data_IF_541503664022
#
_entry.id   IF_541503664022
#
_cell.length_a   1.000
_cell.length_b   1.000
_cell.length_c   1.000
_cell.angle_alpha   90.00
_cell.angle_beta   90.00
_cell.angle_gamma   90.00
#
_symmetry.space_group_name_H-M   'P 1'
#
loop_
_entity.id
_entity.type
_entity.pdbx_description
1 polymer ?
#
# COMPACT_ATOMS: atom_id res chain seq x y z
N UNK A 1 20.22 13.27 -20.10
CA UNK A 1 20.53 11.64 -19.54
C UNK A 1 21.05 11.92 -17.95
N UNK A 2 22.48 12.30 -17.75
CA UNK A 2 22.18 12.26 -16.22
C UNK A 2 21.22 13.59 -15.13
N UNK A 3 21.00 14.46 -15.37
CA UNK A 3 19.84 15.14 -14.89
C UNK A 3 18.66 14.54 -14.46
N UNK A 4 17.88 13.40 -15.85
CA UNK A 4 16.82 12.73 -15.48
C UNK A 4 17.46 11.65 -14.70
N UNK A 5 18.47 10.88 -14.87
CA UNK A 5 19.05 9.70 -13.36
C UNK A 5 18.69 10.43 -11.89
N UNK A 6 19.05 11.65 -11.98
CA UNK A 6 19.47 11.79 -10.67
C UNK A 6 17.81 12.85 -10.18
N UNK A 7 17.33 12.90 -10.67
CA UNK A 7 15.67 13.46 -10.51
C UNK A 7 14.93 11.85 -10.13
N UNK A 8 14.89 10.73 -10.85
CA UNK A 8 14.58 9.82 -10.67
C UNK A 8 14.98 8.91 -9.48
N UNK A 9 16.31 9.35 -9.01
CA UNK A 9 16.88 8.67 -7.74
C UNK A 9 16.15 9.73 -6.54
N UNK A 10 16.01 10.74 -6.90
CA UNK A 10 15.70 11.61 -5.47
C UNK A 10 14.49 11.55 -5.28
N UNK A 11 13.41 11.30 -6.34
CA UNK A 11 11.98 10.60 -6.34
C UNK A 11 11.94 9.51 -5.59
N UNK A 12 12.86 8.27 -5.59
CA UNK A 12 12.96 7.16 -5.02
C UNK A 12 12.94 6.98 -3.49
N UNK A 13 14.03 8.13 -3.02
CA UNK A 13 14.85 8.34 -1.99
C UNK A 13 13.66 8.46 -1.50
N UNK A 14 12.73 9.75 -1.91
CA UNK A 14 11.61 10.83 -1.32
C UNK A 14 10.38 10.19 -0.82
N UNK A 15 10.10 8.92 -1.63
CA UNK A 15 8.53 7.95 -0.97
C UNK A 15 9.72 6.80 0.02
N UNK A 16 10.85 6.41 -0.29
CA UNK A 16 11.27 5.45 0.38
C UNK A 16 11.48 6.06 1.88
N UNK A 17 11.85 7.54 2.14
CA UNK A 17 11.73 7.99 3.22
C UNK A 17 10.28 8.46 4.14
N UNK A 18 9.25 8.69 2.59
CA UNK A 18 8.01 8.38 3.49
C UNK A 18 7.62 7.50 3.84
N UNK A 19 7.53 5.86 3.41
CA UNK A 19 7.63 4.98 3.69
C UNK A 19 7.91 4.33 5.03
N UNK A 20 9.42 4.95 5.39
CA UNK A 20 9.72 4.77 6.82
C UNK A 20 9.76 5.75 7.92
N UNK A 21 9.29 6.50 7.52
CA UNK A 21 8.67 7.68 8.58
C UNK A 21 6.86 7.08 8.58
N UNK A 22 6.79 7.22 7.84
CA UNK A 22 4.70 6.58 8.23
C UNK A 22 4.72 4.64 8.75
N UNK A 23 5.85 3.97 8.14
CA UNK A 23 6.11 2.84 9.17
C UNK A 23 6.33 3.13 10.87
N UNK A 24 7.12 3.75 10.97
CA UNK A 24 7.96 4.12 12.39
C UNK A 24 6.52 4.97 13.38
N UNK A 25 6.09 5.74 12.60
CA UNK A 25 4.94 6.26 13.25
C UNK A 25 3.61 5.27 13.28
N UNK A 26 3.40 4.77 12.77
CA UNK A 26 1.98 3.47 12.78
C UNK A 26 2.73 2.47 13.69
N UNK A 27 3.80 2.13 13.84
CA UNK A 27 4.53 0.61 14.91
C UNK A 27 4.06 1.93 16.39
N UNK A 28 4.59 2.65 16.51
CA UNK A 28 4.21 3.81 17.73
C UNK A 28 3.40 4.28 18.28
N UNK A 29 2.21 4.40 17.31
CA UNK A 29 1.24 5.24 17.23
C UNK A 29 0.32 4.14 18.36
N UNK A 30 -0.11 2.77 18.50
CA UNK A 30 -0.34 2.07 19.39
C UNK A 30 -0.24 2.75 21.11
N UNK A 31 1.12 3.22 21.25
CA UNK A 31 1.34 3.53 22.56
C UNK A 31 0.98 5.18 23.16
N UNK A 32 0.63 5.94 21.84
CA UNK A 32 0.05 7.16 21.86
C UNK A 32 -1.14 6.72 22.22
N UNK A 33 -2.32 5.54 21.48
CA UNK A 33 -3.63 5.59 22.04
C UNK A 33 -4.32 5.33 23.28
N UNK A 34 -5.25 6.21 23.61
CA UNK A 34 -6.08 5.73 25.00
C UNK A 34 -6.40 4.68 24.83
N UNK A 35 -6.69 4.54 26.73
CA UNK A 35 -6.78 3.11 26.93
C UNK A 35 -8.31 2.37 26.46
N UNK A 36 -9.35 3.51 26.78
CA UNK A 36 -10.74 2.86 26.19
C UNK A 36 -10.36 2.46 23.87
N UNK A 37 -9.24 3.25 23.52
CA UNK A 37 -8.94 2.61 22.23
C UNK A 37 -8.58 1.58 22.06
N UNK A 38 -7.67 1.12 23.14
CA UNK A 38 -6.88 0.02 23.14
C UNK A 38 -7.86 -0.98 23.06
N UNK A 39 -8.71 -0.55 23.85
CA UNK A 39 -9.78 -2.21 24.23
C UNK A 39 -10.61 -2.40 22.90
N UNK A 40 -11.30 -1.24 22.20
CA UNK A 40 -11.38 -1.01 21.07
C UNK A 40 -10.85 -2.00 19.80
N UNK A 41 -9.45 -1.82 19.91
CA UNK A 41 -8.38 -2.25 18.98
C UNK A 41 -8.32 -4.00 19.49
N UNK A 42 -8.21 -3.91 20.89
CA UNK A 42 -8.30 -5.49 21.31
C UNK A 42 -9.13 -6.39 20.60
N UNK A 43 -10.54 -6.03 21.14
CA UNK A 43 -11.91 -6.50 20.61
C UNK A 43 -12.62 -6.71 18.81
N UNK A 44 -11.15 -5.47 18.33
CA UNK A 44 -11.41 -5.57 16.81
C UNK A 44 -10.84 -6.70 16.37
N UNK A 45 -9.38 -6.94 16.89
CA UNK A 45 -8.33 -8.22 16.51
C UNK A 45 -9.03 -9.51 17.07
N UNK A 46 -9.73 -10.01 18.19
CA UNK A 46 -10.04 -10.92 18.55
C UNK A 46 -11.23 -11.42 17.94
N UNK A 47 -12.16 -10.69 17.58
CA UNK A 47 -13.31 -11.14 16.18
C UNK A 47 -12.74 -11.29 15.05
N UNK A 48 -11.60 -9.87 14.36
CA UNK A 48 -11.62 -11.21 13.04
C UNK A 48 -11.12 -12.58 13.25
N UNK A 49 -10.14 -12.67 14.02
CA UNK A 49 -8.87 -13.90 14.51
C UNK A 49 -10.43 -14.93 14.62
N UNK A 50 -11.25 -14.81 15.30
CA UNK A 50 -12.66 -15.71 16.11
C UNK A 50 -13.08 -16.24 14.77
N UNK A 51 -13.41 -14.90 13.78
CA UNK A 51 -14.46 -14.83 12.51
C UNK A 51 -13.71 -15.60 11.24
N UNK A 52 -12.33 -16.21 11.34
CA UNK A 52 -11.38 -16.61 10.43
C UNK A 52 -11.78 -18.33 10.22
N UNK A 53 -12.78 -18.95 11.46
CA UNK A 53 -13.35 -20.16 10.81
C UNK A 53 -14.28 -20.35 9.89
N UNK A 54 -15.48 -18.93 10.18
CA UNK A 54 -16.77 -18.68 9.03
C UNK A 54 -16.43 -17.94 8.04
N UNK A 55 -15.55 -17.34 7.81
CA UNK A 55 -14.80 -16.61 6.65
C UNK A 55 -15.49 -17.47 5.50
N UNK A 56 -16.77 -16.70 4.44
CA UNK A 56 -16.22 -16.53 3.09
C UNK A 56 -15.13 -15.90 1.82
N UNK A 57 -14.53 -17.15 2.10
CA UNK A 57 -13.44 -16.46 1.12
C UNK A 57 -13.38 -16.08 -0.21
N UNK A 58 -14.77 -16.44 -0.93
CA UNK A 58 -15.24 -15.43 -1.87
C UNK A 58 -15.73 -13.72 -1.05
N UNK A 59 -16.21 -13.94 -0.48
CA UNK A 59 -16.38 -12.25 -0.33
C UNK A 59 -15.33 -11.37 -0.12
N UNK A 60 -14.86 -12.09 1.08
CA UNK A 60 -13.16 -11.71 1.56
C UNK A 60 -12.45 -10.94 0.74
N UNK A 61 -12.45 -12.45 -1.06
CA UNK A 61 -11.39 -12.06 -1.82
C UNK A 61 -12.29 -10.27 -2.93
N UNK A 62 -13.35 -10.83 -2.68
CA UNK A 62 -14.23 -9.13 -3.99
C UNK A 62 -13.78 -8.65 -2.72
N UNK A 63 -13.91 -8.30 -1.77
CA UNK A 63 -13.69 -6.88 -1.22
C UNK A 63 -12.18 -6.39 -0.98
N UNK A 64 -11.40 -7.54 -0.77
CA UNK A 64 -9.81 -6.76 -1.24
C UNK A 64 -9.64 -6.71 -2.28
N UNK A 65 -10.16 -7.09 -3.47
CA UNK A 65 -9.69 -6.47 -5.36
C UNK A 65 -11.02 -5.54 -4.89
N UNK A 66 -11.49 -5.15 -4.70
CA UNK A 66 -12.27 -3.54 -4.78
C UNK A 66 -11.58 -2.64 -4.24
N UNK A 67 -11.04 -3.04 -2.69
CA UNK A 67 -10.63 -1.49 -1.65
C UNK A 67 -8.62 -1.74 -2.47
N UNK A 68 -8.04 -2.67 -3.04
CA UNK A 68 -6.88 -2.79 -3.62
C UNK A 68 -6.63 -2.22 -4.75
N UNK A 69 -7.70 -2.40 -5.63
CA UNK A 69 -7.84 -2.29 -7.12
C UNK A 69 -8.29 -0.66 -6.95
N UNK A 70 -9.06 -0.53 -6.28
CA UNK A 70 -9.73 0.73 -6.25
C UNK A 70 -9.00 1.93 -5.86
N UNK A 71 -8.01 1.41 -5.00
CA UNK A 71 -6.95 2.90 -4.46
C UNK A 71 -5.84 2.59 -5.70
N UNK A 72 -5.49 1.56 -6.67
CA UNK A 72 -4.55 1.70 -7.38
C UNK A 72 -5.00 2.19 -8.53
N UNK A 73 -6.38 2.50 -9.21
CA UNK A 73 -6.56 2.97 -9.68
C UNK A 73 -7.18 4.98 -9.20
N UNK A 74 -7.05 4.85 -8.48
CA UNK A 74 -7.36 6.29 -7.75
C UNK A 74 -6.06 6.95 -7.72
N UNK A 75 -4.80 6.10 -7.63
CA UNK A 75 -3.86 6.44 -7.56
C UNK A 75 -2.99 6.87 -8.77
N UNK A 76 -3.43 5.72 -9.82
CA UNK A 76 -3.37 5.91 -11.47
C UNK A 76 -3.74 7.01 -12.32
N UNK A 77 -5.15 7.54 -11.44
CA UNK A 77 -6.05 8.62 -12.10
C UNK A 77 -4.98 9.77 -11.63
N UNK A 78 -4.61 10.06 -9.97
CA UNK A 78 -4.07 11.21 -9.44
C UNK A 78 -2.83 11.35 -10.36
N UNK A 79 -2.13 10.23 -10.63
CA UNK A 79 -0.83 10.73 -11.91
C UNK A 79 -1.03 11.13 -13.05
N UNK A 80 -2.11 11.74 -13.28
CA UNK A 80 -2.91 11.93 -14.60
C UNK A 80 -2.94 13.46 -14.23
N UNK A 81 -3.25 13.86 -13.17
CA UNK A 81 -3.35 15.32 -12.55
C UNK A 81 -2.03 15.52 -12.10
N UNK A 82 -1.61 17.27 -12.91
CA UNK A 82 -0.59 17.94 -12.20
C UNK A 82 -0.10 18.09 -10.42
N UNK A 83 -1.50 18.37 -10.19
CA UNK A 83 -1.60 18.33 -8.49
C UNK A 83 -1.54 17.01 -7.76
N UNK A 84 -1.98 15.86 -8.13
CA UNK A 84 -2.12 14.59 -8.16
C UNK A 84 -0.69 14.39 -7.36
N UNK A 85 0.30 14.71 -7.16
CA UNK A 85 1.47 13.90 -7.27
C UNK A 85 1.79 14.22 -5.26
N UNK A 86 0.88 15.80 -4.75
CA UNK A 86 0.92 16.21 -3.35
C UNK A 86 -0.05 14.70 -2.87
N UNK A 87 -0.80 14.52 -3.36
CA UNK A 87 -1.99 13.54 -3.02
C UNK A 87 -2.01 11.97 -3.12
N UNK A 88 -0.79 11.65 -3.67
CA UNK A 88 -0.68 10.39 -3.72
C UNK A 88 0.44 10.14 -2.50
N UNK A 89 1.07 10.98 -1.95
CA UNK A 89 2.05 10.90 -1.44
C UNK A 89 1.33 10.33 -0.04
N UNK A 90 0.04 11.34 0.22
CA UNK A 90 -0.52 11.42 1.21
C UNK A 90 -1.28 10.04 1.40
N UNK A 91 -2.14 9.42 0.14
CA UNK A 91 -2.27 8.24 0.03
C UNK A 91 -1.64 7.31 0.64
N UNK A 92 -0.20 7.10 0.07
CA UNK A 92 1.42 5.93 0.29
C UNK A 92 1.25 6.24 1.82
N UNK A 93 1.56 7.30 2.44
CA UNK A 93 1.51 7.73 3.91
C UNK A 93 0.45 6.78 4.55
N UNK A 94 -0.64 7.26 4.20
CA UNK A 94 -1.70 6.66 5.53
C UNK A 94 -1.99 5.16 5.10
N UNK A 95 -1.76 4.87 3.93
CA UNK A 95 -1.68 3.53 3.83
C UNK A 95 -0.23 2.40 4.41
N UNK A 96 1.00 2.64 4.33
CA UNK A 96 2.22 2.31 5.02
C UNK A 96 1.59 2.56 6.55
N UNK A 97 1.11 3.49 7.02
CA UNK A 97 1.16 3.80 8.34
C UNK A 97 -0.37 2.46 9.10
N UNK A 98 -1.55 2.61 7.67
CA UNK A 98 -2.63 1.66 8.54
C UNK A 98 -1.48 -0.04 8.65
N UNK A 99 -1.04 -0.51 7.83
CA UNK A 99 -0.21 -1.64 7.48
C UNK A 99 0.66 -1.87 8.91
N UNK A 100 1.37 -0.89 9.07
CA UNK A 100 2.22 -0.79 10.43
C UNK A 100 1.56 -0.80 11.56
N UNK A 101 0.66 0.28 11.72
CA UNK A 101 -0.31 -0.18 12.99
C UNK A 101 -0.53 -1.59 13.49
N UNK A 102 -1.69 -2.19 12.08
CA UNK A 102 -1.88 -2.97 12.36
C UNK A 102 -1.12 -4.25 12.50
N UNK A 103 0.22 -4.41 12.46
CA UNK A 103 0.73 -5.49 12.71
C UNK A 103 1.60 -4.90 13.92
N UNK A 104 1.86 -3.94 15.03
CA UNK A 104 1.96 -3.50 15.72
C UNK A 104 0.96 -4.11 16.85
N UNK A 105 -0.24 -3.57 16.19
CA UNK A 105 -1.69 -3.81 17.24
C UNK A 105 -1.92 -5.39 17.34
N UNK A 106 -1.49 -6.08 16.49
CA UNK A 106 -1.16 -7.74 16.86
C UNK A 106 -0.61 -8.34 17.93
N UNK A 107 0.82 -7.71 17.57
CA UNK A 107 1.87 -8.05 18.41
C UNK A 107 1.39 -7.51 19.96
N UNK A 108 0.45 -6.38 20.12
CA UNK A 108 -0.22 -5.79 21.46
C UNK A 108 -1.04 -6.76 22.32
N UNK A 109 -1.29 -6.70 21.28
CA UNK A 109 -2.64 -7.78 22.04
C UNK A 109 -2.59 -9.52 22.37
N UNK A 110 -1.71 -10.24 20.70
CA UNK A 110 -1.53 -11.43 21.48
C UNK A 110 0.56 -11.82 22.15
N UNK A 111 1.13 -10.73 21.79
CA UNK A 111 2.16 -10.57 22.93
C UNK A 111 3.50 -11.39 21.97
N UNK A 112 4.03 -12.60 22.43
CA UNK A 112 5.33 -13.42 21.69
C UNK A 112 4.46 -14.12 20.24
N UNK A 113 3.24 -14.87 20.85
CA UNK A 113 2.63 -15.24 19.69
C UNK A 113 1.98 -14.58 18.72
N UNK A 114 1.80 -13.24 18.79
CA UNK A 114 1.78 -11.91 18.29
C UNK A 114 2.79 -11.53 17.38
N UNK A 115 3.76 -11.74 17.42
CA UNK A 115 4.84 -11.73 16.40
C UNK A 115 4.78 -12.78 15.38
N UNK A 116 4.59 -14.07 15.24
CA UNK A 116 4.12 -14.96 14.42
C UNK A 116 3.14 -15.10 13.94
N UNK A 117 1.92 -14.36 14.64
CA UNK A 117 0.90 -14.13 13.44
C UNK A 117 0.53 -13.23 13.02
N UNK A 118 1.25 -11.78 13.34
CA UNK A 118 1.63 -10.37 12.80
C UNK A 118 2.32 -10.78 11.79
N UNK A 119 3.67 -11.54 11.55
CA UNK A 119 4.61 -12.12 10.37
C UNK A 119 4.00 -12.51 9.48
N UNK A 120 3.28 -13.51 9.51
CA UNK A 120 2.36 -14.10 8.67
C UNK A 120 1.46 -13.33 7.44
N UNK A 121 0.77 -12.67 8.89
CA UNK A 121 -0.29 -12.08 7.96
C UNK A 121 0.51 -10.53 7.10
N UNK A 122 1.58 -9.84 8.11
CA UNK A 122 2.19 -8.90 7.39
C UNK A 122 3.02 -9.27 5.73
N UNK A 123 2.58 -10.77 5.35
CA UNK A 123 3.63 -11.16 4.08
C UNK A 123 3.24 -9.96 2.97
N UNK A 124 1.78 -10.68 2.91
CA UNK A 124 0.75 -9.92 1.75
C UNK A 124 0.46 -8.59 1.88
N UNK A 125 0.67 -8.00 3.01
CA UNK A 125 0.12 -7.00 2.91
C UNK A 125 1.87 -5.79 2.43
N UNK A 126 2.95 -6.14 2.86
CA UNK A 126 4.14 -6.02 2.28
C UNK A 126 4.47 -6.12 1.48
N UNK A 127 3.98 -7.08 0.31
CA UNK A 127 3.99 -7.22 -1.26
C UNK A 127 2.90 -6.14 -1.80
N UNK A 128 1.69 -6.15 -0.89
CA UNK A 128 0.77 -4.89 -1.94
C UNK A 128 1.89 -3.66 -1.45
N UNK A 129 2.15 -3.23 -0.47
CA UNK A 129 3.18 -2.07 -0.44
C UNK A 129 4.27 -1.75 -1.60
N UNK A 130 4.61 -3.05 -1.45
CA UNK A 130 5.97 -2.71 -2.51
C UNK A 130 5.58 -2.21 -3.76
N UNK A 131 4.12 -3.21 -4.48
CA UNK A 131 3.20 -2.89 -5.73
C UNK A 131 2.85 -1.67 -5.82
N UNK A 132 2.32 -0.86 -4.59
CA UNK A 132 1.56 0.22 -4.46
C UNK A 132 2.48 1.27 -4.24
N UNK A 133 4.09 0.84 -4.10
CA UNK A 133 4.92 1.94 -4.40
C UNK A 133 5.80 2.21 -5.15
N UNK A 134 5.55 0.94 -6.39
CA UNK A 134 6.05 0.83 -7.60
C UNK A 134 4.66 2.25 -8.68
N UNK A 135 3.87 1.74 -7.85
CA UNK A 135 2.59 2.45 -8.94
C UNK A 135 2.50 4.21 -8.59
N UNK A 136 3.08 4.21 -7.50
CA UNK A 136 3.00 5.57 -6.78
C UNK A 136 4.53 6.45 -7.60
N UNK A 137 5.25 5.77 -7.71
CA UNK A 137 6.39 6.46 -8.24
C UNK A 137 6.24 6.06 -9.47
N UNK A 138 5.58 5.68 -10.52
CA UNK A 138 5.05 6.26 -11.97
C UNK A 138 4.14 6.52 -12.11
N UNK A 139 3.21 7.24 -11.12
CA UNK A 139 2.48 8.41 -10.81
C UNK A 139 2.94 9.12 -10.78
N UNK A 140 3.77 9.71 -9.80
CA UNK A 140 4.34 10.86 -9.34
C UNK A 140 5.00 11.54 -10.66
N UNK A 141 6.07 9.95 -11.58
CA UNK A 141 7.27 10.32 -12.21
C UNK A 141 6.15 11.09 -13.40
N UNK A 142 5.14 10.51 -13.78
CA UNK A 142 4.14 10.87 -15.00
C UNK A 142 3.49 12.64 -14.51
N UNK A 143 3.36 12.51 -13.45
CA UNK A 143 2.12 13.84 -13.33
C UNK A 143 3.51 14.84 -13.33
N UNK A 144 4.99 15.05 -12.69
CA UNK A 144 6.21 15.89 -12.99
C UNK A 144 6.42 15.79 -14.83
N UNK A 145 6.24 14.92 -15.15
CA UNK A 145 6.48 14.93 -16.87
C UNK A 145 5.38 15.98 -16.97
N UNK A 146 3.98 15.23 -16.82
CA UNK A 146 3.24 16.69 -17.49
C UNK A 146 3.41 17.86 -17.48
N UNK A 147 3.91 18.38 -15.91
CA UNK A 147 3.65 19.84 -15.31
C UNK A 147 5.18 20.18 -16.54
N UNK A 148 5.89 19.50 -16.50
CA UNK A 148 7.37 19.85 -17.24
C UNK A 148 6.74 20.63 -19.08
N UNK A 149 6.02 19.67 -19.53
CA UNK A 149 5.23 19.77 -21.03
C UNK A 149 4.38 20.87 -21.07
N UNK A 150 3.65 20.91 -20.04
CA UNK A 150 3.13 22.16 -20.08
C UNK A 150 3.65 23.44 -19.38
N UNK A 151 4.70 23.72 -18.98
CA UNK A 151 5.25 24.74 -18.22
C UNK A 151 6.73 24.93 -19.04
N UNK A 152 7.25 23.87 -19.79
CA UNK A 152 8.64 24.21 -19.82
C UNK A 152 8.78 24.13 -21.67
N UNK A 153 7.63 23.61 -22.23
CA UNK A 153 7.80 23.39 -23.81
C UNK A 153 8.79 22.44 -24.06
N UNK A 154 8.82 21.00 -23.24
CA UNK A 154 10.07 20.35 -23.24
C UNK A 154 9.28 18.91 -24.56
N UNK A 155 9.49 18.63 -25.57
CA UNK A 155 9.14 17.95 -26.40
C UNK A 155 9.55 16.61 -26.34
N UNK A 156 8.58 15.87 -25.48
CA UNK A 156 8.26 14.25 -25.44
C UNK A 156 7.76 13.09 -26.08
N UNK A 157 8.13 12.38 -26.39
CA UNK A 157 7.37 11.26 -27.31
C UNK A 157 6.41 10.85 -26.47
N UNK A 158 5.39 11.99 -26.69
CA UNK A 158 4.16 11.56 -25.79
C UNK A 158 3.64 10.04 -25.82
N UNK A 159 3.38 9.49 -26.77
CA UNK A 159 2.67 8.16 -26.91
C UNK A 159 3.84 7.13 -26.31
N UNK A 160 4.81 7.27 -26.21
CA UNK A 160 5.77 6.24 -25.87
C UNK A 160 5.30 6.22 -24.52
N UNK A 161 5.10 7.54 -23.94
CA UNK A 161 5.33 7.53 -22.06
C UNK A 161 3.96 6.95 -21.71
N UNK A 162 2.79 7.67 -22.19
CA UNK A 162 1.91 7.12 -21.95
C UNK A 162 1.39 5.81 -22.05
N UNK A 163 1.69 4.85 -23.27
CA UNK A 163 1.79 3.29 -23.17
C UNK A 163 2.30 2.61 -21.92
N UNK A 164 3.60 3.27 -21.90
CA UNK A 164 4.36 3.16 -20.49
C UNK A 164 4.02 3.02 -19.52
N UNK A 165 3.27 4.02 -18.77
CA UNK A 165 2.67 4.27 -17.96
C UNK A 165 1.12 3.32 -17.76
N UNK A 166 0.66 2.92 -19.11
CA UNK A 166 -0.87 2.20 -18.85
C UNK A 166 -0.22 1.03 -18.78
N UNK A 167 0.92 0.29 -19.02
CA UNK A 167 1.59 -0.79 -19.35
C UNK A 167 1.76 -1.10 -17.47
N UNK A 168 2.77 -0.43 -16.99
CA UNK A 168 2.86 -0.57 -16.05
C UNK A 168 1.57 -0.44 -14.74
N UNK A 169 0.65 -0.05 -14.85
CA UNK A 169 -0.56 0.09 -14.04
C UNK A 169 -1.34 -1.63 -14.25
N UNK A 170 -1.74 -1.90 -15.44
CA UNK A 170 -1.79 -3.39 -16.11
C UNK A 170 -0.92 -4.24 -15.09
N UNK A 171 0.19 -4.22 -15.33
CA UNK A 171 1.16 -5.01 -14.69
C UNK A 171 0.42 -5.48 -12.94
N UNK A 172 0.84 -4.04 -12.38
CA UNK A 172 0.45 -3.89 -10.73
C UNK A 172 -0.89 -4.36 -10.78
N UNK A 173 -2.15 -4.05 -11.37
CA UNK A 173 -3.17 -4.66 -11.16
C UNK A 173 -3.11 -6.14 -11.07
N UNK A 174 -2.21 -7.15 -12.17
CA UNK A 174 -1.95 -8.27 -12.00
C UNK A 174 -1.61 -8.75 -10.81
N UNK A 175 -0.71 -7.72 -10.72
CA UNK A 175 0.12 -8.16 -8.99
C UNK A 175 -0.63 -8.36 -8.04
N UNK A 176 -1.67 -7.02 -8.08
CA UNK A 176 -2.33 -7.23 -6.68
C UNK A 176 -3.70 -8.59 -6.96
N UNK A 177 -4.15 -9.10 -7.94
CA UNK A 177 -4.77 -10.05 -7.92
C UNK A 177 -4.24 -10.93 -7.22
N UNK A 178 -2.85 -11.24 -8.00
CA UNK A 178 -1.93 -12.82 -7.36
C UNK A 178 -1.96 -12.25 -6.46
N UNK A 179 -1.42 -11.36 -5.48
CA UNK A 179 -1.47 -10.89 -4.05
C UNK A 179 -2.87 -11.30 -3.03
N UNK A 180 -3.90 -11.13 -3.65
CA UNK A 180 -5.20 -11.18 -3.12
C UNK A 180 -5.72 -13.08 -3.03
N UNK A 181 -5.20 -13.54 -4.38
CA UNK A 181 -5.63 -14.41 -3.89
C UNK A 181 -4.56 -15.68 -2.85
N UNK A 182 -3.25 -15.40 -2.68
CA UNK A 182 -2.58 -15.86 -1.62
C UNK A 182 -3.35 -14.78 -0.22
N UNK A 183 -3.61 -14.12 0.00
CA UNK A 183 -4.32 -13.54 1.17
C UNK A 183 -5.37 -14.37 1.76
N UNK A 184 -6.24 -14.12 0.63
CA UNK A 184 -7.82 -14.29 0.71
C UNK A 184 -7.94 -15.91 1.15
N UNK A 185 -7.40 -16.70 0.52
CA UNK A 185 -7.54 -18.41 0.22
C UNK A 185 -6.38 -19.12 1.67
N UNK A 186 -5.14 -18.51 1.71
CA UNK A 186 -4.20 -19.00 1.90
C UNK A 186 -3.85 -18.20 2.92
N UNK A 187 -3.67 -17.65 3.48
CA UNK A 187 -3.22 -16.97 4.71
C UNK A 187 -4.05 -17.28 5.71
N UNK A 188 -5.78 -17.35 5.72
CA UNK A 188 -6.87 -17.90 6.29
C UNK A 188 -6.25 -19.01 7.17
N UNK A 189 -6.09 -20.03 5.96
CA UNK A 189 -5.93 -21.53 6.81
C UNK A 189 -4.78 -21.56 7.41
N UNK A 190 -3.68 -21.02 6.98
CA UNK A 190 -2.32 -20.66 7.95
C UNK A 190 -2.72 -20.43 9.32
N UNK A 191 -3.03 -19.38 9.41
CA UNK A 191 -3.54 -18.52 10.93
C UNK A 191 -4.43 -19.73 11.56
N UNK A 192 -5.56 -20.53 10.90
CA UNK A 192 -6.39 -21.56 11.76
C UNK A 192 -4.91 -22.42 12.61
N UNK A 193 -4.31 -22.55 12.13
CA UNK A 193 -2.99 -23.73 12.27
C UNK A 193 -2.30 -23.25 13.92
N UNK A 194 -2.49 -22.00 14.45
CA UNK A 194 -2.21 -21.55 15.19
C UNK A 194 -3.06 -20.94 16.34
#
# INVERSE_FOLDING_TARGET
MIIDFMKKRKLFSTLLFVFICSFILGVFFIFFISDDNKVLVKDGIELYFNGLSNLNYTDNFIVGLINNIGLGLIIWLLGISIFGCFIIFIIYFIKCFVVSFSFSSIIYVYGFKGIILSSIYSICYFINLGILFILSYYAISFSVLLFKYFFKNKDYNRIIIVKRYFKVFIICCLCIVLNLIIDSYLIPRILLLF
#
